data_IF_906054429979
#
_entry.id   IF_906054429979
#
_cell.length_a   1.000
_cell.length_b   1.000
_cell.length_c   1.000
_cell.angle_alpha   90.00
_cell.angle_beta   90.00
_cell.angle_gamma   90.00
#
_symmetry.space_group_name_H-M   'P 1'
#
loop_
_entity.id
_entity.type
_entity.pdbx_description
1 polymer ?
#
# COMPACT_ATOMS: atom_id res chain seq x y z
N UNK A 1 5.36 11.47 -2.64
CA UNK A 1 5.68 9.82 -2.66
C UNK A 1 3.88 9.87 -2.79
N UNK A 2 2.83 10.23 -1.79
CA UNK A 2 1.66 10.03 -2.05
C UNK A 2 0.74 10.32 -3.39
N UNK A 3 1.40 11.94 -3.69
CA UNK A 3 0.89 12.36 -5.12
C UNK A 3 1.46 11.28 -6.49
N UNK A 4 2.81 10.97 -6.26
CA UNK A 4 2.82 9.96 -7.54
C UNK A 4 1.90 8.76 -7.21
N UNK A 5 1.95 7.96 -5.88
CA UNK A 5 1.46 7.00 -5.57
C UNK A 5 -0.79 7.21 -6.34
N UNK A 6 -1.17 8.22 -6.28
CA UNK A 6 -2.58 8.68 -6.67
C UNK A 6 -2.34 8.71 -7.82
N UNK A 7 -1.33 9.21 -8.48
CA UNK A 7 -1.61 9.47 -10.19
C UNK A 7 -1.30 7.73 -10.89
N UNK A 8 -0.31 7.08 -10.39
CA UNK A 8 -0.20 5.78 -10.70
C UNK A 8 -1.70 4.95 -10.68
N UNK A 9 -1.87 4.86 -9.36
CA UNK A 9 -3.24 3.91 -9.21
C UNK A 9 -4.31 4.59 -10.04
N UNK A 10 -4.41 5.63 -10.16
CA UNK A 10 -5.39 6.40 -11.40
C UNK A 10 -5.45 5.98 -12.39
N UNK A 11 -3.93 5.93 -13.32
CA UNK A 11 -3.58 5.55 -14.42
C UNK A 11 -3.72 3.47 -14.53
N UNK A 12 -4.02 2.81 -13.34
CA UNK A 12 -4.15 1.51 -13.21
C UNK A 12 -5.71 1.43 -13.51
N UNK A 13 -6.37 2.52 -13.02
CA UNK A 13 -7.87 2.13 -12.67
C UNK A 13 -8.40 2.00 -11.50
N UNK A 14 -7.35 2.22 -10.62
CA UNK A 14 -7.79 1.73 -9.16
C UNK A 14 -8.07 2.58 -8.39
N UNK A 15 -9.03 2.51 -7.40
CA UNK A 15 -9.30 3.77 -6.31
C UNK A 15 -8.94 3.13 -4.85
N UNK A 16 -8.28 3.92 -4.34
CA UNK A 16 -7.33 4.08 -2.88
C UNK A 16 -8.79 3.95 -2.08
N UNK A 17 -8.22 3.91 -1.45
CA UNK A 17 -9.37 4.04 -0.09
C UNK A 17 -8.75 4.51 1.25
N UNK A 18 -9.19 5.52 1.78
CA UNK A 18 -8.47 5.81 3.00
C UNK A 18 -9.19 5.02 4.39
N UNK A 19 -8.24 4.68 5.15
CA UNK A 19 -8.73 3.47 6.48
C UNK A 19 -8.02 4.28 7.42
N UNK A 20 -8.39 4.33 9.08
CA UNK A 20 -7.86 4.46 10.14
C UNK A 20 -8.17 3.03 10.72
N UNK A 21 -7.15 2.99 11.97
CA UNK A 21 -7.25 1.78 12.58
C UNK A 21 -5.97 2.26 14.13
N UNK A 22 -7.02 2.71 15.20
CA UNK A 22 -6.48 2.78 16.07
C UNK A 22 -5.86 2.30 17.03
N UNK A 23 -4.73 1.93 17.29
CA UNK A 23 -4.12 1.15 18.46
C UNK A 23 -2.82 0.66 17.72
N UNK A 24 -2.76 0.50 16.29
CA UNK A 24 -1.91 -0.23 15.43
C UNK A 24 -0.77 0.64 14.82
N UNK A 25 0.48 -0.04 14.96
CA UNK A 25 1.70 0.14 14.44
C UNK A 25 1.90 -0.38 13.31
N UNK A 26 2.95 -0.03 12.00
CA UNK A 26 3.41 -0.74 10.99
C UNK A 26 5.31 -0.36 11.64
N UNK A 27 6.08 -0.89 10.24
CA UNK A 27 7.32 -0.51 10.69
C UNK A 27 7.91 0.70 10.52
N UNK A 28 7.09 1.73 10.30
CA UNK A 28 7.70 2.99 9.62
C UNK A 28 7.94 3.80 10.42
N UNK A 29 7.19 4.07 11.83
CA UNK A 29 7.58 4.66 13.19
C UNK A 29 9.62 4.21 13.35
N UNK A 30 9.56 2.73 12.93
CA UNK A 30 11.05 2.55 13.21
C UNK A 30 12.41 2.37 12.54
N UNK A 31 11.79 2.91 11.36
CA UNK A 31 12.91 2.84 9.84
C UNK A 31 13.90 4.09 10.52
N UNK A 32 15.07 4.07 10.25
CA UNK A 32 15.77 5.47 10.29
C UNK A 32 16.00 5.39 8.86
N UNK A 33 16.42 6.98 8.97
CA UNK A 33 16.78 7.97 8.08
C UNK A 33 15.71 8.88 7.19
N UNK A 34 16.04 9.80 6.44
CA UNK A 34 15.11 10.63 6.07
C UNK A 34 14.48 10.44 4.81
N UNK A 35 13.91 9.52 4.31
CA UNK A 35 13.13 8.71 3.42
C UNK A 35 11.90 9.34 3.29
N UNK A 36 10.99 9.84 2.63
CA UNK A 36 9.48 10.48 2.69
C UNK A 36 9.33 9.17 2.65
N UNK A 37 8.44 8.42 3.73
CA UNK A 37 7.37 7.33 3.09
C UNK A 37 5.75 7.33 3.43
N UNK A 38 5.45 6.86 2.77
CA UNK A 38 3.72 6.49 2.73
C UNK A 38 3.39 4.94 2.79
N UNK A 39 2.85 4.89 4.01
CA UNK A 39 1.98 3.33 4.41
C UNK A 39 0.54 3.50 3.64
N UNK A 40 0.67 2.22 3.30
CA UNK A 40 -0.57 1.37 2.69
C UNK A 40 -0.74 0.37 2.58
N UNK A 41 -2.00 -0.40 2.52
CA UNK A 41 -2.13 -1.82 2.17
C UNK A 41 -3.46 -2.38 1.63
N UNK A 42 -3.65 -3.31 1.35
CA UNK A 42 -4.90 -3.80 1.49
C UNK A 42 -5.65 -4.24 2.14
N UNK A 43 -7.13 -4.53 2.13
CA UNK A 43 -8.36 -3.85 3.38
C UNK A 43 -8.09 -5.83 3.35
N UNK A 44 -7.82 -5.90 4.90
CA UNK A 44 -8.24 -7.45 5.34
C UNK A 44 -9.46 -7.55 6.67
N UNK A 45 -9.76 -8.86 7.08
CA UNK A 45 -10.90 -8.75 7.69
C UNK A 45 -10.30 -9.97 8.34
N UNK A 46 -10.43 -10.12 10.09
CA UNK A 46 -9.81 -10.32 11.15
C UNK A 46 -8.33 -10.88 11.57
N UNK A 47 -7.83 -9.57 11.31
CA UNK A 47 -6.35 -9.50 11.52
C UNK A 47 -6.20 -9.87 12.82
N UNK A 48 -4.91 -10.73 12.78
CA UNK A 48 -4.33 -11.52 13.48
C UNK A 48 -5.35 -12.94 14.65
N UNK A 49 -6.12 -13.26 13.68
CA UNK A 49 -7.08 -14.55 13.53
C UNK A 49 -6.19 -15.85 13.16
N UNK A 50 -6.77 -16.71 13.54
CA UNK A 50 -6.20 -18.04 12.68
C UNK A 50 -6.47 -18.03 11.57
N UNK A 51 -7.27 -17.37 10.95
CA UNK A 51 -8.11 -17.45 9.29
C UNK A 51 -8.41 -15.88 9.19
N UNK A 52 -7.67 -15.22 8.41
CA UNK A 52 -7.70 -13.84 7.43
C UNK A 52 -8.23 -14.24 6.62
N UNK A 53 -8.99 -13.06 6.18
CA UNK A 53 -9.93 -12.45 4.81
C UNK A 53 -9.33 -11.47 4.45
N UNK A 54 -8.93 -11.69 2.78
CA UNK A 54 -8.59 -10.90 1.72
C UNK A 54 -9.60 -10.98 0.45
N UNK A 55 -9.52 -9.78 -0.12
CA UNK A 55 -10.29 -10.17 -1.10
C UNK A 55 -9.19 -9.86 -2.52
N UNK A 56 -8.90 -11.11 -2.79
CA UNK A 56 -8.36 -11.59 -4.37
C UNK A 56 -8.35 -10.29 -5.03
N UNK A 57 -9.20 -9.79 -5.64
CA UNK A 57 -8.97 -8.48 -6.33
C UNK A 57 -7.69 -7.27 -5.87
N UNK A 58 -8.23 -6.98 -4.29
CA UNK A 58 -7.54 -5.98 -3.85
C UNK A 58 -6.07 -6.25 -3.63
N UNK A 59 -5.86 -7.47 -3.58
CA UNK A 59 -4.77 -7.87 -3.79
C UNK A 59 -3.89 -8.19 -5.02
N UNK A 60 -4.94 -8.30 -6.21
CA UNK A 60 -3.99 -8.19 -7.69
C UNK A 60 -3.49 -6.72 -7.95
N UNK A 61 -5.07 -5.74 -7.81
CA UNK A 61 -4.56 -4.16 -7.68
C UNK A 61 -3.24 -4.04 -7.04
N UNK A 62 -3.09 -4.47 -5.76
CA UNK A 62 -1.72 -3.72 -5.12
C UNK A 62 -0.81 -4.29 -6.19
N UNK A 63 -0.59 -5.54 -6.40
CA UNK A 63 0.56 -6.23 -7.03
C UNK A 63 0.64 -5.09 -8.39
N UNK A 64 -0.35 -4.89 -8.95
CA UNK A 64 0.13 -4.30 -10.44
C UNK A 64 0.62 -2.83 -10.01
N UNK A 65 -0.01 -1.90 -9.15
CA UNK A 65 0.39 -0.97 -8.43
C UNK A 65 2.13 -1.03 -8.07
N UNK A 66 2.46 -2.56 -7.48
CA UNK A 66 3.53 -2.38 -6.95
C UNK A 66 4.69 -2.65 -8.05
N UNK A 67 4.42 -3.00 -8.83
CA UNK A 67 4.98 -3.68 -10.66
C UNK A 67 5.11 -2.48 -11.42
N UNK A 68 3.80 -1.48 -11.44
CA UNK A 68 3.90 0.06 -12.14
C UNK A 68 5.19 0.67 -11.30
N UNK A 69 5.41 0.36 -10.35
CA UNK A 69 5.95 1.38 -8.90
C UNK A 69 7.57 1.18 -9.17
N UNK A 70 7.79 -0.15 -9.31
CA UNK A 70 9.16 -1.07 -9.35
C UNK A 70 9.48 -0.63 -10.93
N UNK A 71 8.49 -0.71 -11.91
CA UNK A 71 9.35 -0.42 -13.48
C UNK A 71 9.86 1.19 -13.73
N UNK A 72 9.68 1.67 -12.68
CA UNK A 72 10.27 2.97 -12.96
C UNK A 72 11.30 3.62 -12.04
N UNK A 73 11.90 2.57 -11.45
CA UNK A 73 12.71 2.48 -10.72
C UNK A 73 14.12 3.30 -10.93
N UNK A 74 14.63 3.38 -12.93
CA UNK A 74 16.02 3.34 -13.20
C UNK A 74 16.78 4.98 -13.33
N UNK A 75 15.58 5.74 -12.41
CA UNK A 75 16.17 6.88 -12.29
C UNK A 75 16.18 7.32 -10.88
N UNK A 76 17.60 6.88 -10.46
CA UNK A 76 18.20 7.09 -9.02
C UNK A 76 19.18 8.13 -9.04
#
# INVERSE_FOLDING_TARGET
VRDRLLKKAAALGHQLQAGYMPGGNDSAPFISGWTRRFCFSVPLMYSHSQVERISLQDLERLIALLIDWAGTGTEL
#
